data_IF_500474049606
#
_entry.id   IF_500474049606
#
_cell.length_a   1.000
_cell.length_b   1.000
_cell.length_c   1.000
_cell.angle_alpha   90.00
_cell.angle_beta   90.00
_cell.angle_gamma   90.00
#
_symmetry.space_group_name_H-M   'P 1'
#
loop_
_entity.id
_entity.type
_entity.pdbx_description
1 polymer ?
#
# COMPACT_ATOMS: atom_id res chain seq x y z
N UNK A 1 5.98 2.58 11.38
CA UNK A 1 7.39 2.58 10.91
C UNK A 1 7.98 2.76 9.55
N UNK A 2 7.07 3.18 8.82
CA UNK A 2 7.61 3.52 7.54
C UNK A 2 7.98 5.03 7.91
N UNK A 3 6.69 6.13 8.52
CA UNK A 3 6.96 7.22 8.69
C UNK A 3 8.35 7.50 9.56
N UNK A 4 8.56 6.71 10.82
CA UNK A 4 10.05 6.62 11.44
C UNK A 4 11.19 6.48 10.45
N UNK A 5 11.18 5.66 9.05
CA UNK A 5 12.21 5.86 8.06
C UNK A 5 11.99 6.72 7.44
N UNK A 6 11.34 7.79 7.16
CA UNK A 6 11.10 8.73 6.64
C UNK A 6 11.62 9.54 7.52
N UNK A 7 11.45 10.20 8.51
CA UNK A 7 11.59 11.16 9.42
C UNK A 7 13.03 11.43 9.93
N UNK A 8 13.45 9.74 10.56
CA UNK A 8 14.26 9.73 11.40
C UNK A 8 15.59 10.80 10.75
N UNK A 9 16.18 10.48 9.59
CA UNK A 9 17.39 11.38 8.96
C UNK A 9 17.15 12.69 9.26
N UNK A 10 15.79 13.33 9.10
CA UNK A 10 15.96 14.77 8.99
C UNK A 10 15.53 15.19 10.28
N UNK A 11 15.12 14.34 11.15
CA UNK A 11 14.98 14.31 12.45
C UNK A 11 16.69 14.86 13.27
N UNK A 12 17.15 13.72 13.21
CA UNK A 12 18.43 13.66 13.11
C UNK A 12 19.51 15.09 12.82
N UNK A 13 19.52 15.50 11.18
CA UNK A 13 19.65 16.52 10.71
C UNK A 13 19.29 17.89 11.17
N UNK A 14 18.29 18.11 12.25
CA UNK A 14 17.76 19.38 12.45
C UNK A 14 17.77 19.20 13.80
N UNK A 15 18.13 18.25 14.85
CA UNK A 15 19.11 18.23 16.21
C UNK A 15 20.85 18.67 15.54
N UNK A 16 21.71 17.46 15.10
CA UNK A 16 22.69 18.33 14.89
C UNK A 16 23.09 19.76 14.63
N UNK A 17 22.41 20.30 13.21
CA UNK A 17 22.22 21.88 13.02
C UNK A 17 21.93 22.60 14.20
N UNK A 18 20.68 22.29 15.32
CA UNK A 18 20.18 23.13 16.20
C UNK A 18 20.97 23.25 17.76
N UNK A 19 21.58 21.91 17.99
CA UNK A 19 22.20 21.78 18.86
C UNK A 19 23.19 22.67 19.71
N UNK A 20 23.91 23.25 18.73
CA UNK A 20 24.60 24.40 19.33
C UNK A 20 23.86 25.56 19.43
N UNK A 21 23.19 25.68 18.97
CA UNK A 21 22.27 27.45 18.92
C UNK A 21 21.52 26.92 20.72
N UNK A 22 21.44 26.15 21.33
CA UNK A 22 21.04 26.55 22.62
C UNK A 22 20.36 25.53 22.91
N UNK A 23 20.39 24.38 24.01
CA UNK A 23 19.36 22.96 24.21
C UNK A 23 18.29 23.34 24.79
N UNK A 24 17.82 24.91 25.64
CA UNK A 24 16.22 24.55 25.92
C UNK A 24 15.65 24.98 24.89
N UNK A 25 16.03 25.86 23.47
CA UNK A 25 15.03 26.16 22.01
C UNK A 25 15.27 24.48 22.07
N UNK A 26 16.13 23.59 21.69
CA UNK A 26 16.30 22.34 20.95
C UNK A 26 15.04 21.74 21.55
N UNK A 27 15.08 21.23 23.18
CA UNK A 27 13.76 20.95 24.12
C UNK A 27 12.66 20.77 24.02
N UNK A 28 12.37 22.47 23.95
CA UNK A 28 11.18 22.75 23.31
C UNK A 28 10.92 22.60 22.33
N UNK A 29 11.32 22.52 21.17
CA UNK A 29 10.48 22.28 19.90
C UNK A 29 10.61 20.55 19.54
N UNK A 30 11.83 19.64 20.47
CA UNK A 30 11.65 18.79 20.10
C UNK A 30 10.19 17.68 21.14
N UNK A 31 10.33 18.74 22.46
CA UNK A 31 9.17 18.48 23.00
C UNK A 31 7.42 18.68 22.37
N UNK A 32 7.51 19.61 21.91
CA UNK A 32 6.36 20.11 20.57
C UNK A 32 6.23 18.79 19.45
N UNK A 33 7.72 18.51 18.97
CA UNK A 33 7.15 17.15 17.35
C UNK A 33 7.21 16.10 18.40
N UNK A 34 7.48 15.91 19.59
CA UNK A 34 7.36 14.60 20.01
C UNK A 34 5.87 14.28 20.80
N UNK A 35 5.28 15.46 20.86
CA UNK A 35 3.89 15.66 21.74
C UNK A 35 3.04 15.64 20.26
N UNK A 36 3.13 16.35 19.30
CA UNK A 36 2.19 16.27 18.21
C UNK A 36 2.71 15.12 17.59
N UNK A 37 3.75 14.24 17.68
CA UNK A 37 3.96 12.98 17.14
C UNK A 37 3.01 12.23 17.74
N UNK A 38 3.08 11.88 19.00
CA UNK A 38 2.14 11.30 20.49
C UNK A 38 0.70 11.37 19.84
N UNK A 39 0.28 12.61 19.57
CA UNK A 39 -1.11 13.20 19.09
C UNK A 39 -2.08 12.52 17.96
N UNK A 40 -0.87 11.97 16.95
CA UNK A 40 -1.33 11.45 15.88
C UNK A 40 -1.50 10.22 16.14
N UNK A 41 0.09 9.42 16.24
CA UNK A 41 0.67 8.15 16.41
C UNK A 41 0.45 7.11 17.12
N UNK A 42 0.15 8.21 18.53
CA UNK A 42 -0.42 7.41 19.93
C UNK A 42 -1.70 6.74 20.22
N UNK A 43 -2.37 7.12 19.55
CA UNK A 43 -3.68 6.42 20.04
C UNK A 43 -3.59 4.55 19.07
N UNK A 44 -2.79 4.93 17.86
CA UNK A 44 -2.68 3.95 17.23
C UNK A 44 -1.33 2.67 17.84
N UNK A 45 -0.62 3.35 18.37
CA UNK A 45 0.58 2.72 19.40
C UNK A 45 0.01 2.03 20.34
N UNK A 46 -0.93 2.47 21.05
CA UNK A 46 -1.84 2.03 22.43
C UNK A 46 -2.71 0.77 21.68
N UNK A 47 -3.31 1.38 20.80
CA UNK A 47 -4.26 0.13 20.42
C UNK A 47 -3.57 -1.11 19.99
N UNK A 48 -2.66 -1.05 18.95
CA UNK A 48 -1.14 -1.96 18.67
C UNK A 48 -0.79 -2.84 20.23
N UNK A 49 -0.32 -2.11 21.41
CA UNK A 49 0.01 -2.63 22.29
C UNK A 49 -1.32 -3.48 22.88
N UNK A 50 -2.55 -2.59 23.35
CA UNK A 50 -3.07 -3.66 23.35
C UNK A 50 -4.11 -4.91 22.65
N UNK A 51 -3.78 -4.89 21.62
CA UNK A 51 -4.19 -6.07 20.86
C UNK A 51 -3.35 -6.90 20.21
N UNK A 52 -1.97 -6.63 19.94
CA UNK A 52 -1.08 -7.85 19.66
C UNK A 52 -0.24 -7.70 20.99
N UNK A 53 -0.08 -7.01 22.08
CA UNK A 53 1.20 -6.78 23.13
C UNK A 53 2.44 -6.28 21.95
N UNK A 54 2.51 -5.77 21.47
CA UNK A 54 3.53 -4.81 21.09
C UNK A 54 3.14 -3.66 19.97
N UNK A 55 3.65 -2.21 20.39
CA UNK A 55 3.40 -0.97 19.97
C UNK A 55 3.48 -0.87 18.34
N UNK A 56 4.30 -1.81 17.94
CA UNK A 56 4.76 -1.92 16.65
C UNK A 56 3.22 -2.98 15.91
N UNK A 57 2.82 -3.07 16.40
CA UNK A 57 1.74 -4.10 15.44
C UNK A 57 2.27 -5.82 15.56
N UNK A 58 1.46 -6.43 14.90
CA UNK A 58 1.37 -7.79 14.87
C UNK A 58 2.90 -8.16 14.60
N UNK A 59 3.74 -8.82 15.60
CA UNK A 59 5.15 -9.42 15.60
C UNK A 59 5.28 -10.47 14.45
N UNK A 60 4.15 -11.29 14.27
CA UNK A 60 4.35 -12.63 12.79
C UNK A 60 4.33 -11.59 11.92
N UNK A 61 3.97 -10.41 11.35
CA UNK A 61 3.50 -9.71 10.40
C UNK A 61 4.95 -9.79 9.38
N UNK A 62 5.69 -10.71 9.04
CA UNK A 62 6.97 -10.98 8.62
C UNK A 62 6.68 -10.20 6.65
N UNK A 63 5.98 -10.67 6.54
CA UNK A 63 5.69 -10.55 4.82
C UNK A 63 5.85 -8.93 4.42
N UNK A 64 6.29 -7.91 5.20
CA UNK A 64 5.90 -6.61 4.72
C UNK A 64 7.45 -6.38 5.15
N UNK A 65 8.30 -6.86 6.25
CA UNK A 65 9.53 -5.78 6.61
C UNK A 65 10.25 -7.13 5.87
N UNK A 66 11.45 -6.16 5.24
CA UNK A 66 12.73 -6.83 4.56
C UNK A 66 13.50 -8.02 5.47
N UNK A 67 13.31 -8.82 5.25
CA UNK A 67 14.25 -9.80 6.24
C UNK A 67 15.43 -10.04 6.49
N UNK A 68 16.42 -9.38 5.19
CA UNK A 68 17.35 -9.73 5.05
C UNK A 68 18.29 -8.50 4.71
N UNK A 69 19.22 -7.99 5.57
CA UNK A 69 19.71 -6.48 5.45
C UNK A 69 21.31 -6.49 5.12
N UNK A 70 22.16 -7.44 4.50
CA UNK A 70 23.06 -7.05 3.91
C UNK A 70 23.18 -6.21 2.87
N UNK A 71 24.38 -5.96 2.47
CA UNK A 71 24.53 -4.34 2.07
C UNK A 71 23.90 -5.42 0.22
N UNK A 72 23.78 -6.34 -0.21
CA UNK A 72 23.78 -7.00 -1.12
C UNK A 72 21.89 -6.51 -1.73
N UNK A 73 21.34 -7.27 -0.45
CA UNK A 73 20.14 -7.38 -0.12
C UNK A 73 19.13 -6.11 -0.31
N UNK A 74 19.96 -4.95 0.57
CA UNK A 74 19.34 -3.62 0.47
C UNK A 74 19.24 -2.92 -0.84
N UNK A 75 20.44 -2.90 -1.41
CA UNK A 75 20.92 -2.77 -2.95
C UNK A 75 19.91 -3.09 -3.90
N UNK A 76 19.85 -4.41 -3.79
CA UNK A 76 18.83 -4.98 -4.57
C UNK A 76 17.20 -4.41 -4.47
N UNK A 77 16.94 -4.38 -3.68
CA UNK A 77 15.54 -4.10 -2.81
C UNK A 77 15.29 -2.78 -3.08
N UNK A 78 16.34 -1.60 -2.78
CA UNK A 78 16.31 -0.59 -3.03
C UNK A 78 16.64 -0.31 -5.11
N UNK A 79 17.10 -0.99 -5.59
CA UNK A 79 17.17 -1.21 -7.16
C UNK A 79 15.60 -1.39 -7.59
N UNK A 80 15.10 -2.59 -6.99
CA UNK A 80 13.82 -3.03 -7.44
C UNK A 80 12.82 -1.86 -6.83
N UNK A 81 12.51 -1.10 -5.88
CA UNK A 81 12.27 -0.04 -5.57
C UNK A 81 11.81 1.35 -6.61
N UNK A 82 13.07 1.49 -6.88
CA UNK A 82 13.51 2.45 -8.07
C UNK A 82 13.01 1.87 -9.39
N UNK A 83 12.94 0.98 -9.72
CA UNK A 83 12.31 0.02 -11.49
C UNK A 83 10.99 0.26 -11.03
N UNK A 84 10.04 0.40 -10.07
CA UNK A 84 8.57 0.16 -9.68
C UNK A 84 8.30 1.80 -9.56
N UNK A 85 8.99 2.43 -8.94
CA UNK A 85 8.63 3.92 -9.17
C UNK A 85 9.11 4.91 -10.77
N UNK A 86 9.75 3.91 -10.78
CA UNK A 86 10.36 4.80 -12.27
C UNK A 86 9.49 4.10 -13.91
N UNK A 87 8.75 2.93 -13.24
CA UNK A 87 7.72 2.57 -14.11
C UNK A 87 7.27 3.10 -15.75
N UNK A 88 7.61 2.48 -16.55
CA UNK A 88 6.42 3.28 -17.59
C UNK A 88 5.81 2.86 -18.03
N UNK A 89 4.63 3.03 -19.44
CA UNK A 89 3.65 3.03 -20.08
C UNK A 89 4.24 1.39 -20.75
N UNK A 90 5.71 1.31 -21.64
CA UNK A 90 5.87 0.60 -22.22
C UNK A 90 6.60 -0.62 -21.61
N UNK A 91 5.41 -1.68 -21.76
CA UNK A 91 6.33 -2.76 -21.54
C UNK A 91 7.31 -3.69 -22.03
N UNK A 92 7.95 -3.12 -23.24
CA UNK A 92 9.12 -3.31 -23.07
C UNK A 92 10.05 -2.48 -22.54
N UNK A 93 9.91 -1.58 -22.54
CA UNK A 93 11.04 -0.82 -21.16
C UNK A 93 11.30 -1.36 -19.87
N UNK A 94 9.51 -1.46 -19.58
CA UNK A 94 9.78 -2.48 -18.27
C UNK A 94 10.13 -3.51 -17.96
N UNK A 95 10.60 -4.39 -19.34
CA UNK A 95 11.02 -5.81 -19.28
C UNK A 95 12.25 -5.45 -19.43
N UNK A 96 13.10 -5.02 -20.33
CA UNK A 96 14.49 -4.49 -20.01
C UNK A 96 14.76 -4.21 -18.84
N UNK A 97 14.41 -3.16 -18.17
CA UNK A 97 14.39 -2.60 -16.50
C UNK A 97 14.90 -3.85 -15.55
N UNK A 98 13.48 -4.36 -15.43
CA UNK A 98 13.39 -5.76 -14.80
C UNK A 98 14.37 -6.93 -14.88
N UNK A 99 15.10 -6.97 -16.66
CA UNK A 99 15.94 -8.29 -16.86
C UNK A 99 17.07 -7.79 -16.38
N UNK A 100 17.39 -6.31 -16.25
CA UNK A 100 19.16 -5.78 -15.57
C UNK A 100 18.76 -5.60 -14.27
N UNK A 101 17.72 -5.40 -13.68
CA UNK A 101 17.65 -5.85 -12.30
C UNK A 101 17.77 -7.30 -12.18
N UNK A 102 17.16 -8.52 -12.64
CA UNK A 102 17.14 -9.53 -12.35
C UNK A 102 19.12 -9.90 -13.02
N UNK A 103 19.42 -9.48 -13.74
CA UNK A 103 20.63 -9.21 -13.84
C UNK A 103 21.78 -8.92 -13.14
N UNK A 104 21.23 -8.36 -12.39
CA UNK A 104 22.12 -7.67 -10.87
C UNK A 104 21.66 -8.07 -9.60
N UNK A 105 20.86 -9.00 -9.68
CA UNK A 105 20.62 -9.55 -8.52
C UNK A 105 21.69 -11.12 -8.50
N UNK A 106 21.05 -11.73 -9.61
CA UNK A 106 22.04 -12.88 -9.96
C UNK A 106 23.56 -12.53 -9.83
N UNK A 107 24.16 -11.88 -10.00
CA UNK A 107 25.32 -11.21 -10.30
C UNK A 107 26.02 -11.21 -8.27
N UNK A 108 24.65 -10.66 -7.88
CA UNK A 108 25.15 -10.16 -6.36
C UNK A 108 24.54 -11.65 -5.46
N UNK A 109 24.51 -13.14 -6.12
CA UNK A 109 23.74 -13.84 -4.98
C UNK A 109 22.28 -13.81 -4.72
N UNK A 110 21.61 -12.73 -5.32
CA UNK A 110 20.40 -12.66 -4.62
C UNK A 110 19.58 -13.55 -5.53
N UNK A 111 18.37 -14.44 -4.56
CA UNK A 111 17.17 -14.83 -5.94
C UNK A 111 16.24 -14.08 -5.55
N UNK A 112 15.82 -14.28 -7.09
CA UNK A 112 14.18 -13.08 -7.63
C UNK A 112 12.98 -13.24 -6.66
N UNK A 113 12.52 -14.78 -6.10
CA UNK A 113 11.82 -14.74 -5.21
C UNK A 113 12.36 -15.02 -3.49
N UNK A 114 13.70 -14.58 -3.32
CA UNK A 114 13.82 -14.54 -1.73
C UNK A 114 12.37 -14.29 -0.80
N UNK A 115 11.86 -14.82 -0.51
CA UNK A 115 10.63 -14.34 0.85
C UNK A 115 10.93 -13.47 1.79
N UNK A 116 12.34 -13.50 2.08
CA UNK A 116 12.62 -12.55 2.51
C UNK A 116 13.42 -11.08 2.54
N UNK A 117 13.03 -10.79 1.14
CA UNK A 117 13.16 -9.68 0.13
C UNK A 117 11.89 -9.12 -0.32
N UNK A 118 10.99 -9.83 -0.60
CA UNK A 118 9.32 -9.73 -1.04
C UNK A 118 8.57 -10.51 -0.47
N UNK A 119 7.78 -9.91 -0.63
CA UNK A 119 6.30 -10.04 -0.04
C UNK A 119 5.33 -10.72 0.14
N UNK A 120 5.13 -12.30 0.50
CA UNK A 120 4.46 -13.15 0.53
C UNK A 120 5.76 -14.31 -0.34
N UNK A 121 6.60 -13.78 -0.46
CA UNK A 121 7.56 -15.12 -1.74
C UNK A 121 7.58 -14.26 -3.45
N UNK A 122 6.44 -13.10 -3.59
CA UNK A 122 6.34 -12.60 -5.12
C UNK A 122 7.56 -12.67 -5.64
N UNK A 123 7.51 -13.30 -7.05
CA UNK A 123 8.81 -13.16 -8.04
C UNK A 123 8.54 -11.65 -8.06
N UNK A 124 9.77 -10.51 -8.00
CA UNK A 124 9.93 -9.68 -8.95
C UNK A 124 9.89 -9.32 -10.39
N UNK A 125 9.04 -8.51 -11.13
CA UNK A 125 8.37 -8.56 -12.42
C UNK A 125 7.98 -7.25 -12.56
N UNK A 126 7.33 -6.80 -14.08
CA UNK A 126 6.75 -5.60 -14.32
C UNK A 126 5.23 -5.65 -13.93
N UNK A 127 5.18 -4.49 -12.74
CA UNK A 127 3.80 -4.10 -12.05
C UNK A 127 2.97 -2.83 -12.84
N UNK A 128 3.92 -2.02 -13.85
CA UNK A 128 3.14 -0.92 -14.40
C UNK A 128 2.07 -1.56 -15.41
N UNK A 129 1.21 -1.63 -15.05
CA UNK A 129 -0.27 -1.46 -15.68
C UNK A 129 -0.40 -0.50 -17.00
N UNK A 130 -0.94 -0.94 -18.06
CA UNK A 130 -1.67 -0.40 -19.39
C UNK A 130 -2.22 0.84 -19.13
N UNK A 131 -3.08 0.82 -17.63
CA UNK A 131 -3.84 2.14 -17.46
C UNK A 131 -3.25 2.48 -16.09
N UNK A 132 -3.89 4.10 -15.85
CA UNK A 132 -3.70 4.21 -14.26
C UNK A 132 -4.18 4.13 -13.35
N UNK A 133 -3.38 2.94 -12.15
CA UNK A 133 -4.76 2.45 -11.28
C UNK A 133 -3.65 2.67 -9.78
N UNK A 134 -4.49 2.80 -8.84
CA UNK A 134 -4.29 3.80 -7.50
C UNK A 134 -3.36 3.04 -6.94
N UNK A 135 -3.26 1.67 -7.03
CA UNK A 135 -2.18 0.61 -6.41
C UNK A 135 -0.72 0.63 -6.89
N UNK A 136 -0.71 0.67 -8.10
CA UNK A 136 0.37 0.23 -8.52
C UNK A 136 0.38 1.88 -9.66
N UNK A 137 -0.14 2.66 -9.37
CA UNK A 137 0.65 4.23 -10.11
C UNK A 137 2.27 4.51 -9.93
N UNK A 138 2.77 4.68 -10.80
CA UNK A 138 3.72 5.21 -10.85
C UNK A 138 3.74 6.94 -11.13
N UNK A 139 5.11 7.61 -10.67
CA UNK A 139 5.33 8.31 -10.56
C UNK A 139 6.81 9.07 -11.82
N UNK A 140 7.39 8.39 -12.31
CA UNK A 140 8.46 8.38 -13.18
C UNK A 140 8.82 10.07 -13.38
N UNK A 141 8.50 11.16 -13.69
CA UNK A 141 9.05 12.21 -14.02
C UNK A 141 9.01 12.94 -12.58
N UNK A 142 8.17 12.88 -11.16
CA UNK A 142 8.40 13.38 -10.07
C UNK A 142 9.64 12.80 -9.53
N UNK A 143 9.92 11.14 -9.70
CA UNK A 143 10.95 10.20 -9.05
C UNK A 143 12.25 10.92 -9.03
N UNK A 144 12.34 10.60 -10.95
CA UNK A 144 13.43 11.19 -11.65
C UNK A 144 13.85 12.67 -11.14
N UNK A 145 13.38 13.43 -11.23
CA UNK A 145 13.41 15.04 -10.94
C UNK A 145 14.04 15.04 -9.40
N UNK A 146 13.03 14.17 -8.65
CA UNK A 146 14.34 14.04 -7.50
C UNK A 146 15.60 13.20 -7.37
N UNK A 147 15.34 12.42 -7.76
CA UNK A 147 17.01 11.34 -8.15
C UNK A 147 18.06 12.32 -8.41
N UNK A 148 17.78 13.11 -9.61
CA UNK A 148 19.00 14.09 -10.30
C UNK A 148 19.25 15.30 -9.30
N UNK A 149 18.39 15.46 -9.00
CA UNK A 149 18.45 16.55 -7.55
C UNK A 149 19.14 15.99 -6.60
N UNK A 150 18.96 14.97 -5.91
CA UNK A 150 19.36 14.25 -4.73
C UNK A 150 21.03 13.92 -5.65
N UNK A 151 21.07 13.13 -6.26
CA UNK A 151 22.53 13.51 -6.76
C UNK A 151 23.82 14.70 -7.09
N UNK A 152 22.32 15.85 -7.28
CA UNK A 152 22.98 17.20 -7.21
C UNK A 152 23.63 17.44 -5.90
N UNK A 153 22.65 17.58 -5.13
CA UNK A 153 22.79 17.81 -3.55
C UNK A 153 23.99 17.12 -3.39
N UNK A 154 24.34 15.93 -3.51
CA UNK A 154 25.38 15.02 -2.71
C UNK A 154 26.69 15.27 -3.12
N UNK A 155 26.86 15.76 -4.57
CA UNK A 155 28.11 16.22 -5.40
C UNK A 155 28.58 17.54 -4.50
N UNK A 156 27.28 18.43 -4.30
CA UNK A 156 27.39 19.72 -3.55
C UNK A 156 27.41 19.32 -1.77
N UNK A 157 27.67 18.35 -1.30
CA UNK A 157 28.06 17.79 -0.18
C UNK A 157 26.62 18.65 0.95
N UNK A 158 25.26 18.82 -0.02
CA UNK A 158 24.21 19.35 0.95
C UNK A 158 23.65 18.40 1.63
N UNK A 159 23.16 18.82 3.58
CA UNK A 159 22.98 18.25 4.65
C UNK A 159 21.58 17.80 3.96
N UNK A 160 20.87 18.05 3.74
CA UNK A 160 19.33 18.11 3.44
C UNK A 160 19.76 16.62 2.19
N UNK A 161 20.43 16.90 0.95
CA UNK A 161 20.64 15.53 0.55
C UNK A 161 20.83 14.92 0.88
N UNK A 162 21.75 14.26 1.80
CA UNK A 162 22.37 13.25 2.57
C UNK A 162 21.14 12.71 3.82
N UNK A 163 20.72 13.52 3.93
CA UNK A 163 18.93 13.31 5.28
C UNK A 163 17.87 12.50 3.83
N UNK A 164 17.35 12.80 2.82
CA UNK A 164 17.05 12.05 1.85
C UNK A 164 17.86 10.90 1.14
N UNK A 165 18.79 10.86 1.20
CA UNK A 165 19.56 9.69 0.81
C UNK A 165 19.39 8.77 2.29
N UNK A 166 19.74 9.17 3.02
CA UNK A 166 19.57 7.73 4.39
C UNK A 166 18.00 7.42 4.80
N UNK A 167 16.93 8.52 4.06
CA UNK A 167 15.84 8.54 4.26
C UNK A 167 15.23 7.00 2.80
N UNK A 168 15.46 7.25 1.71
CA UNK A 168 15.64 6.18 0.67
C UNK A 168 16.12 4.95 1.50
N UNK A 169 17.33 5.11 1.86
CA UNK A 169 18.23 3.52 2.02
C UNK A 169 17.35 2.75 3.17
N UNK A 170 16.71 4.19 5.03
CA UNK A 170 16.73 3.37 5.68
C UNK A 170 14.96 2.82 4.77
N UNK A 171 14.06 3.52 4.42
CA UNK A 171 13.38 2.77 3.92
C UNK A 171 13.65 1.32 3.31
N UNK A 172 14.20 1.55 1.80
CA UNK A 172 14.85 -0.20 1.25
C UNK A 172 15.29 -0.64 2.52
N UNK A 173 15.78 -0.46 3.44
CA UNK A 173 16.50 -1.38 4.53
C UNK A 173 15.22 -1.90 5.13
N UNK A 174 14.18 -1.33 5.33
CA UNK A 174 13.17 -1.68 6.18
C UNK A 174 11.64 -2.35 5.87
N UNK A 175 11.50 -2.14 4.54
CA UNK A 175 10.61 -2.45 3.66
C UNK A 175 10.45 -3.79 2.25
N UNK A 176 10.12 -4.98 2.50
CA UNK A 176 10.61 -5.67 1.20
C UNK A 176 9.70 -5.33 0.27
N UNK A 177 10.12 -5.63 -1.18
CA UNK A 177 9.46 -5.23 -2.35
C UNK A 177 8.29 -5.59 -2.80
N UNK A 178 7.21 -5.28 -2.87
CA UNK A 178 5.75 -5.16 -3.32
C UNK A 178 5.14 -4.56 -4.37
N UNK A 179 4.57 -5.18 -4.76
CA UNK A 179 3.76 -4.73 -6.71
C UNK A 179 3.02 -2.89 -6.43
N UNK A 180 2.60 -3.05 -5.25
CA UNK A 180 2.26 -1.55 -4.40
C UNK A 180 3.02 -0.58 -3.60
N UNK A 181 4.32 -1.14 -3.87
CA UNK A 181 5.45 -0.27 -3.25
C UNK A 181 5.38 1.41 -3.20
N UNK A 182 4.74 1.71 -4.23
CA UNK A 182 4.94 3.10 -5.01
C UNK A 182 4.38 3.68 -4.07
N UNK A 183 2.78 3.39 -3.32
CA UNK A 183 2.50 3.94 -1.77
C UNK A 183 3.25 4.16 -0.75
N UNK A 184 4.13 3.52 -0.66
CA UNK A 184 5.17 3.26 0.87
C UNK A 184 6.21 4.25 0.71
N UNK A 185 6.70 4.37 -0.78
CA UNK A 185 8.06 4.90 -0.53
C UNK A 185 7.70 6.35 -1.25
N UNK A 186 6.84 6.49 -1.60
CA UNK A 186 5.55 7.81 -2.01
C UNK A 186 6.70 9.06 -0.77
N UNK A 187 5.99 9.40 0.64
CA UNK A 187 6.87 10.32 1.49
C UNK A 187 8.12 10.48 1.65
N UNK A 188 9.25 9.56 1.21
CA UNK A 188 10.18 9.67 1.02
C UNK A 188 10.76 10.65 -0.18
N UNK A 189 9.79 10.02 -1.41
CA UNK A 189 9.83 10.97 -2.51
C UNK A 189 9.48 12.56 -2.46
N UNK A 190 8.52 12.52 -1.42
CA UNK A 190 8.07 14.13 -1.36
C UNK A 190 8.77 14.85 -0.43
N UNK A 191 9.47 14.22 0.46
CA UNK A 191 10.52 14.83 1.35
C UNK A 191 11.88 15.22 0.67
N UNK A 192 11.82 14.41 -0.53
CA UNK A 192 12.84 15.12 -1.62
C UNK A 192 12.51 16.45 -2.22
N UNK A 193 10.90 16.56 -2.59
CA UNK A 193 11.05 17.82 -3.21
C UNK A 193 11.56 19.15 -3.07
N UNK A 194 11.84 19.22 -1.76
CA UNK A 194 12.79 20.57 -1.87
C UNK A 194 14.16 20.60 -2.61
N UNK A 195 14.65 19.73 -2.81
CA UNK A 195 15.91 19.29 -3.26
C UNK A 195 15.80 19.82 -4.92
N UNK A 196 14.78 19.37 -5.27
CA UNK A 196 13.81 19.53 -6.74
C UNK A 196 14.10 21.27 -6.99
N UNK A 197 13.18 21.94 -6.04
CA UNK A 197 13.35 23.57 -6.19
C UNK A 197 14.73 23.87 -6.28
N UNK A 198 15.45 23.41 -5.14
CA UNK A 198 16.81 24.32 -4.90
C UNK A 198 17.51 23.78 -6.13
N UNK A 199 17.96 22.58 -6.81
CA UNK A 199 17.89 22.40 -8.37
C UNK A 199 17.63 23.23 -9.44
N UNK A 200 16.40 23.06 -9.48
CA UNK A 200 15.54 23.90 -10.43
C UNK A 200 16.47 25.32 -10.44
N UNK A 201 16.57 26.28 -9.20
CA UNK A 201 16.98 27.21 -9.22
C UNK A 201 18.32 27.69 -9.63
N UNK A 202 19.08 26.44 -9.61
CA UNK A 202 20.46 26.50 -10.13
C UNK A 202 20.48 26.34 -11.69
N UNK A 203 19.71 25.44 -12.38
CA UNK A 203 19.58 25.04 -13.56
C UNK A 203 18.92 26.22 -14.64
N UNK A 204 18.19 27.05 -13.10
CA UNK A 204 17.59 28.28 -14.19
C UNK A 204 18.55 29.46 -14.01
N UNK A 205 19.09 29.69 -13.28
CA UNK A 205 20.73 30.25 -13.07
C UNK A 205 21.35 30.32 -13.90
N UNK A 206 21.75 29.05 -14.65
CA UNK A 206 22.59 28.38 -15.27
C UNK A 206 22.24 28.25 -16.82
N UNK A 207 20.98 28.47 -17.32
CA UNK A 207 20.53 28.64 -18.28
C UNK A 207 19.05 29.36 -18.16
N UNK A 208 19.42 30.74 -18.48
CA UNK A 208 18.72 31.76 -18.41
C UNK A 208 17.59 31.76 -19.17
N UNK A 209 17.59 31.95 -20.10
CA UNK A 209 16.60 31.89 -21.42
C UNK A 209 16.19 30.38 -21.36
N UNK A 210 16.99 29.37 -21.62
CA UNK A 210 15.95 27.85 -22.07
C UNK A 210 15.19 27.03 -21.08
N UNK A 211 16.21 27.68 -19.69
CA UNK A 211 15.55 26.96 -18.01
C UNK A 211 14.51 27.36 -18.25
N UNK A 212 13.49 27.92 -17.93
CA UNK A 212 11.93 28.70 -17.93
C UNK A 212 11.64 27.62 -18.31
N UNK A 213 11.90 27.54 -19.56
CA UNK A 213 10.90 27.05 -21.09
C UNK A 213 10.92 25.52 -20.40
N UNK A 214 12.14 24.88 -20.30
CA UNK A 214 12.54 23.45 -19.96
C UNK A 214 11.29 23.34 -18.50
N UNK A 215 11.61 24.05 -17.46
CA UNK A 215 10.90 23.78 -15.91
C UNK A 215 9.54 23.77 -16.49
N UNK A 216 9.24 24.77 -17.28
CA UNK A 216 7.60 24.67 -17.55
C UNK A 216 6.67 23.99 -18.09
N UNK A 217 7.76 23.37 -19.20
CA UNK A 217 8.15 22.02 -19.94
C UNK A 217 7.61 20.44 -19.41
N UNK A 218 8.62 20.38 -18.33
CA UNK A 218 8.43 19.66 -17.50
C UNK A 218 7.11 19.24 -16.49
N UNK A 219 7.14 20.53 -16.16
CA UNK A 219 5.91 21.17 -15.01
C UNK A 219 4.46 20.94 -15.82
N UNK A 220 4.49 20.77 -17.09
CA UNK A 220 2.76 21.27 -17.73
C UNK A 220 3.23 19.28 -18.21
N UNK A 221 4.24 18.53 -18.68
CA UNK A 221 3.96 17.19 -19.01
C UNK A 221 3.85 16.24 -17.56
N UNK A 222 4.20 16.44 -16.44
CA UNK A 222 3.32 15.87 -15.18
C UNK A 222 2.60 16.28 -14.76
N UNK A 223 2.28 17.61 -15.37
CA UNK A 223 0.41 18.32 -14.82
C UNK A 223 -0.64 17.60 -15.96
N UNK A 224 0.04 16.96 -16.98
CA UNK A 224 -1.10 16.62 -17.77
C UNK A 224 -1.24 15.04 -17.50
N UNK A 225 0.22 14.45 -16.85
CA UNK A 225 0.33 13.00 -16.44
C UNK A 225 -0.51 12.67 -15.21
N UNK A 226 -0.49 13.60 -14.43
CA UNK A 226 -1.29 13.97 -12.99
C UNK A 226 -2.75 13.56 -13.77
N UNK A 227 -3.36 14.81 -14.38
CA UNK A 227 -4.84 15.16 -14.60
C UNK A 227 -5.23 13.62 -15.22
N UNK A 228 -4.63 12.88 -16.52
CA UNK A 228 -4.70 11.99 -16.94
C UNK A 228 -5.13 10.60 -16.00
N UNK A 229 -4.10 10.50 -14.78
CA UNK A 229 -4.22 9.74 -13.75
C UNK A 229 -5.70 10.08 -13.17
N UNK A 230 -5.98 11.38 -12.59
CA UNK A 230 -7.02 11.88 -11.93
C UNK A 230 -8.51 11.42 -13.33
N UNK A 231 -8.79 11.46 -14.32
CA UNK A 231 -9.47 11.38 -15.23
C UNK A 231 -9.35 9.67 -15.20
N UNK A 232 -8.70 8.74 -15.68
CA UNK A 232 -8.79 7.33 -15.71
C UNK A 232 -9.04 6.47 -14.47
N UNK A 233 -8.32 7.54 -13.45
CA UNK A 233 -7.44 6.28 -12.72
C UNK A 233 -8.29 5.45 -12.19
N UNK A 234 -8.00 3.93 -11.72
CA UNK A 234 -8.86 3.02 -11.43
C UNK A 234 -8.42 2.88 -9.99
N UNK A 235 -9.26 2.32 -9.03
CA UNK A 235 -10.77 2.58 -9.37
C UNK A 235 -11.83 3.78 -9.26
N UNK A 236 -11.39 4.68 -9.22
CA UNK A 236 -12.08 6.31 -9.09
C UNK A 236 -11.61 6.97 -9.98
N UNK A 237 -11.93 6.69 -11.31
CA UNK A 237 -11.85 7.71 -12.04
C UNK A 237 -12.99 8.75 -12.42
N UNK A 238 -12.72 10.00 -12.72
CA UNK A 238 -13.59 11.52 -12.82
C UNK A 238 -14.18 11.09 -14.35
N UNK A 239 -13.73 10.89 -15.24
CA UNK A 239 -14.24 10.91 -16.65
C UNK A 239 -14.48 9.71 -17.33
N UNK A 240 -14.51 8.32 -16.93
CA UNK A 240 -15.00 7.16 -17.70
C UNK A 240 -16.11 6.80 -17.81
N UNK A 241 -17.08 5.66 -18.04
CA UNK A 241 -17.74 5.76 -17.83
C UNK A 241 -18.39 4.66 -16.48
N UNK A 242 -16.93 4.39 -15.79
CA UNK A 242 -17.12 3.98 -14.51
C UNK A 242 -16.72 5.24 -13.82
N UNK A 243 -17.08 6.37 -13.76
CA UNK A 243 -16.91 7.69 -13.06
C UNK A 243 -17.14 7.61 -11.60
N UNK A 244 -16.73 7.91 -10.54
CA UNK A 244 -17.25 8.05 -8.89
C UNK A 244 -18.10 9.15 -8.69
N UNK A 245 -18.46 9.61 -10.34
CA UNK A 245 -19.46 11.35 -10.48
C UNK A 245 -20.83 10.74 -10.35
N UNK A 246 -20.67 9.75 -11.34
CA UNK A 246 -21.96 8.88 -12.23
C UNK A 246 -22.76 7.85 -11.72
N UNK A 247 -21.67 6.63 -11.63
CA UNK A 247 -22.28 5.13 -10.82
C UNK A 247 -22.86 5.42 -9.92
N UNK A 248 -23.91 4.51 -9.48
CA UNK A 248 -24.81 4.59 -8.69
C UNK A 248 -23.71 4.03 -7.29
N UNK A 249 -23.69 4.50 -6.27
CA UNK A 249 -22.97 4.00 -4.89
C UNK A 249 -22.73 2.46 -4.72
N UNK A 250 -24.04 1.86 -5.20
CA UNK A 250 -23.84 0.25 -4.70
C UNK A 250 -23.06 0.13 -5.61
N UNK A 251 -22.87 -0.09 -7.23
CA UNK A 251 -22.09 -0.61 -8.36
C UNK A 251 -20.53 -0.13 -8.41
N UNK A 252 -20.64 1.51 -7.78
CA UNK A 252 -19.20 1.52 -7.06
C UNK A 252 -18.09 0.87 -6.22
N UNK A 253 -19.06 0.19 -5.77
CA UNK A 253 -18.23 -0.68 -4.73
C UNK A 253 -17.70 -2.29 -5.34
N UNK A 254 -17.99 -2.32 -5.96
CA UNK A 254 -17.26 -3.63 -6.82
C UNK A 254 -16.86 -3.08 -8.19
N UNK A 255 -16.31 -1.75 -8.12
CA UNK A 255 -15.63 -1.14 -9.43
C UNK A 255 -14.21 -1.93 -9.98
N UNK A 256 -13.96 -2.94 -8.77
CA UNK A 256 -12.68 -3.77 -9.18
C UNK A 256 -13.15 -5.47 -9.51
N UNK A 257 -14.30 -5.59 -9.11
CA UNK A 257 -14.76 -7.01 -9.60
C UNK A 257 -16.29 -6.63 -9.76
N UNK A 258 -16.52 -6.24 -10.85
CA UNK A 258 -17.83 -6.24 -11.47
C UNK A 258 -18.59 -7.16 -11.41
N UNK A 259 -18.49 -8.52 -11.78
CA UNK A 259 -18.71 -9.74 -12.29
C UNK A 259 -19.30 -10.31 -10.43
N UNK A 260 -18.74 -10.03 -9.68
CA UNK A 260 -19.23 -10.25 -7.98
C UNK A 260 -20.25 -9.56 -7.70
N UNK A 261 -20.86 -8.58 -8.25
CA UNK A 261 -21.94 -7.77 -7.37
C UNK A 261 -23.34 -8.75 -7.79
N UNK A 262 -23.56 -9.54 -9.09
CA UNK A 262 -24.17 -10.27 -8.68
C UNK A 262 -24.40 -11.83 -7.72
N UNK A 263 -23.65 -12.34 -7.93
CA UNK A 263 -23.21 -13.32 -7.37
C UNK A 263 -23.58 -12.78 -5.02
N UNK A 264 -22.78 -11.79 -5.12
CA UNK A 264 -22.80 -11.40 -3.48
C UNK A 264 -24.27 -10.93 -3.17
N UNK A 265 -25.12 -10.01 -4.07
CA UNK A 265 -26.79 -9.93 -3.92
C UNK A 265 -27.06 -11.27 -3.38
N UNK A 266 -26.98 -12.49 -4.42
CA UNK A 266 -28.07 -13.75 -4.50
C UNK A 266 -27.53 -14.38 -3.43
N UNK A 267 -26.67 -14.57 -2.49
CA UNK A 267 -26.03 -14.95 -1.40
C UNK A 267 -26.33 -14.44 -0.55
N UNK A 268 -26.47 -13.35 -0.22
CA UNK A 268 -27.03 -12.24 0.72
C UNK A 268 -28.96 -12.39 0.77
N UNK A 269 -29.06 -12.60 -0.21
CA UNK A 269 -30.66 -13.02 -0.26
C UNK A 269 -31.34 -14.35 0.55
N UNK A 270 -30.12 -14.97 0.20
CA UNK A 270 -29.89 -16.48 0.36
C UNK A 270 -29.96 -16.39 2.11
N UNK A 271 -29.25 -15.75 2.32
CA UNK A 271 -28.73 -15.75 3.92
C UNK A 271 -29.93 -15.03 4.71
N UNK A 272 -30.74 -13.91 4.33
CA UNK A 272 -32.09 -13.40 4.43
C UNK A 272 -33.19 -14.57 4.21
N UNK A 273 -33.06 -14.96 3.74
CA UNK A 273 -34.21 -15.91 3.46
C UNK A 273 -34.01 -17.18 4.51
N UNK A 274 -32.79 -17.65 4.85
CA UNK A 274 -32.40 -18.60 5.65
C UNK A 274 -33.00 -18.19 7.20
N UNK A 275 -33.17 -17.03 7.30
CA UNK A 275 -33.34 -16.22 8.96
C UNK A 275 -32.13 -16.63 9.61
N UNK A 276 -31.09 -16.04 9.27
CA UNK A 276 -29.98 -16.55 9.80
C UNK A 276 -29.42 -14.71 10.75
N UNK A 277 -29.14 -14.95 12.08
CA UNK A 277 -28.89 -13.54 13.02
C UNK A 277 -27.69 -13.40 13.24
N UNK A 278 -27.03 -14.29 13.03
CA UNK A 278 -25.58 -14.42 13.73
C UNK A 278 -24.71 -15.13 12.40
N UNK A 279 -24.14 -14.35 11.29
CA UNK A 279 -23.24 -14.77 10.05
C UNK A 279 -21.93 -14.80 10.31
N UNK A 280 -21.16 -15.96 9.86
CA UNK A 280 -19.86 -16.25 9.81
C UNK A 280 -18.87 -15.96 8.62
N UNK A 281 -18.51 -15.19 9.02
CA UNK A 281 -17.32 -14.19 7.38
C UNK A 281 -15.69 -14.93 7.21
N UNK A 282 -16.00 -15.56 6.18
CA UNK A 282 -14.56 -16.60 6.00
C UNK A 282 -14.28 -15.88 4.50
N UNK A 283 -12.79 -15.29 4.48
CA UNK A 283 -12.21 -14.51 3.73
C UNK A 283 -10.43 -13.85 3.36
N UNK A 284 -10.24 -13.36 2.74
CA UNK A 284 -8.92 -13.07 2.78
C UNK A 284 -8.68 -11.65 3.66
N UNK A 285 -7.70 -11.36 3.58
CA UNK A 285 -7.29 -9.93 4.03
C UNK A 285 -7.68 -8.86 3.14
N UNK A 286 -7.62 -9.06 2.32
CA UNK A 286 -8.40 -8.41 1.06
C UNK A 286 -9.53 -8.62 0.51
N UNK A 287 -10.41 -9.36 1.18
CA UNK A 287 -11.57 -9.80 0.65
C UNK A 287 -12.48 -8.29 0.27
N UNK A 288 -13.93 -8.67 -0.03
CA UNK A 288 -14.82 -7.65 0.03
C UNK A 288 -16.02 -7.45 1.06
N UNK A 289 -15.00 -7.29 2.40
CA UNK A 289 -16.02 -7.64 3.05
C UNK A 289 -17.27 -6.02 3.91
N UNK A 290 -16.57 -5.04 3.28
CA UNK A 290 -17.82 -4.02 3.22
C UNK A 290 -19.10 -4.16 2.41
N UNK A 291 -19.15 -4.70 1.19
CA UNK A 291 -20.43 -5.29 0.44
C UNK A 291 -21.11 -6.22 1.30
N UNK A 292 -20.87 -6.88 2.23
CA UNK A 292 -21.73 -8.03 2.79
C UNK A 292 -22.90 -7.07 3.74
N UNK A 293 -22.25 -5.99 5.11
CA UNK A 293 -23.17 -5.39 5.53
C UNK A 293 -23.94 -4.59 4.92
N UNK A 294 -23.75 -4.18 3.59
CA UNK A 294 -24.89 -3.00 2.87
C UNK A 294 -25.80 -4.22 2.12
N UNK A 295 -25.71 -5.56 1.18
CA UNK A 295 -26.58 -6.16 0.77
C UNK A 295 -27.24 -6.94 1.68
N UNK A 296 -26.62 -7.48 2.79
CA UNK A 296 -27.70 -7.90 3.96
C UNK A 296 -28.67 -7.18 4.13
N UNK A 297 -28.25 -6.35 4.31
CA UNK A 297 -29.25 -5.35 4.82
C UNK A 297 -30.34 -5.15 4.12
N UNK A 298 -29.86 -4.69 2.67
CA UNK A 298 -31.10 -5.04 0.95
C UNK A 298 -32.05 -5.70 1.11
N UNK A 299 -31.11 -7.52 1.28
CA UNK A 299 -31.81 -8.74 1.24
C UNK A 299 -32.93 -8.32 2.47
N UNK A 300 -33.32 -7.29 3.23
CA UNK A 300 -34.16 -7.40 4.78
C UNK A 300 -33.07 -8.16 5.77
N UNK A 301 -32.34 -8.31 5.84
CA UNK A 301 -31.08 -9.43 7.19
C UNK A 301 -30.63 -8.04 7.46
N UNK A 302 -30.60 -8.11 9.21
CA UNK A 302 -29.38 -7.00 10.29
C UNK A 302 -28.96 -7.95 11.08
N UNK A 303 -27.62 -9.14 10.29
CA UNK A 303 -27.36 -10.43 11.31
C UNK A 303 -26.23 -9.15 11.96
N UNK A 304 -25.89 -9.95 12.94
CA UNK A 304 -24.49 -9.91 13.45
C UNK A 304 -23.38 -10.37 12.73
N UNK A 305 -22.49 -9.88 11.86
CA UNK A 305 -21.31 -10.56 11.53
C UNK A 305 -20.39 -10.90 12.49
N UNK A 306 -19.73 -12.13 12.17
CA UNK A 306 -18.67 -12.61 13.01
C UNK A 306 -17.19 -12.65 12.06
N UNK A 307 -16.15 -12.50 11.92
CA UNK A 307 -14.73 -13.38 11.73
C UNK A 307 -14.85 -14.71 11.84
N UNK A 308 -15.01 -15.41 11.21
CA UNK A 308 -14.47 -17.21 11.34
C UNK A 308 -13.10 -16.92 11.53
N UNK A 309 -12.00 -16.24 11.47
CA UNK A 309 -10.50 -15.99 11.64
C UNK A 309 -10.52 -14.93 12.23
N UNK A 310 -9.12 -15.22 13.01
CA UNK A 310 -8.87 -13.52 13.86
C UNK A 310 -7.02 -13.85 13.46
N UNK A 311 -6.20 -13.01 13.40
CA UNK A 311 -5.00 -12.31 14.06
C UNK A 311 -4.89 -11.91 14.67
N UNK A 312 -6.12 -11.79 15.35
CA UNK A 312 -5.30 -10.84 17.25
C UNK A 312 -5.37 -11.75 18.17
N UNK A 313 -4.63 -11.68 18.95
CA UNK A 313 -4.03 -12.77 19.95
C UNK A 313 -5.21 -13.21 20.92
N UNK A 314 -5.70 -11.38 21.46
CA UNK A 314 -7.04 -11.34 22.73
C UNK A 314 -8.29 -11.49 21.95
N UNK A 315 -8.84 -11.93 20.38
CA UNK A 315 -10.15 -11.73 19.96
C UNK A 315 -9.93 -12.45 19.24
N UNK A 316 -10.29 -14.22 19.77
CA UNK A 316 -9.59 -15.81 18.99
C UNK A 316 -11.71 -15.51 18.41
N UNK A 317 -10.69 -16.07 17.27
CA UNK A 317 -12.03 -15.93 16.06
C UNK A 317 -13.51 -17.48 16.82
N UNK A 318 -14.34 -16.69 16.64
CA UNK A 318 -15.34 -17.79 17.52
C UNK A 318 -15.77 -19.14 16.59
N UNK A 319 -16.37 -20.17 17.47
CA UNK A 319 -16.28 -21.22 16.77
C UNK A 319 -17.88 -21.64 15.63
N UNK A 320 -17.27 -22.33 14.75
CA UNK A 320 -18.20 -22.11 13.40
C UNK A 320 -20.00 -23.05 13.85
N UNK A 321 -19.78 -23.32 14.93
CA UNK A 321 -21.16 -23.85 15.49
C UNK A 321 -22.18 -22.99 16.22
N UNK A 322 -21.42 -21.82 16.50
CA UNK A 322 -21.88 -20.45 17.10
C UNK A 322 -23.09 -19.67 16.02
N UNK A 323 -22.27 -19.90 14.93
CA UNK A 323 -23.34 -19.10 13.73
C UNK A 323 -24.78 -19.52 12.98
N UNK A 324 -24.98 -19.21 12.22
CA UNK A 324 -26.29 -19.74 12.08
C UNK A 324 -26.15 -19.87 10.29
N UNK A 325 -25.29 -18.89 9.63
CA UNK A 325 -24.86 -18.74 8.16
C UNK A 325 -23.65 -18.81 8.48
N UNK A 326 -22.82 -18.86 7.18
CA UNK A 326 -20.72 -18.57 6.89
C UNK A 326 -21.56 -17.75 5.39
N UNK A 327 -20.92 -16.76 4.89
CA UNK A 327 -20.39 -16.25 3.68
C UNK A 327 -19.13 -16.21 3.55
N UNK A 328 -18.84 -17.10 2.73
CA UNK A 328 -17.20 -17.43 2.31
C UNK A 328 -16.90 -17.20 0.75
N UNK A 329 -15.40 -16.49 1.01
CA UNK A 329 -15.41 -15.87 -0.62
C UNK A 329 -13.45 -16.25 -0.78
N UNK A 330 -13.17 -17.77 0.11
CA UNK A 330 -11.96 -18.52 -0.49
C UNK A 330 -12.71 -18.92 -1.82
N UNK A 331 -11.56 -20.25 -2.60
CA UNK A 331 -11.71 -20.92 -3.24
C UNK A 331 -12.97 -21.42 -2.54
N UNK A 332 -13.73 -22.46 -3.72
CA UNK A 332 -14.82 -23.08 -3.56
C UNK A 332 -14.66 -24.22 -2.73
N UNK A 333 -13.81 -25.31 -3.08
CA UNK A 333 -13.23 -26.32 -2.60
C UNK A 333 -12.49 -25.96 -1.16
N UNK A 334 -11.97 -24.96 -0.62
CA UNK A 334 -11.89 -24.51 0.55
C UNK A 334 -12.80 -24.21 1.58
N UNK A 335 -13.78 -23.73 0.92
CA UNK A 335 -14.95 -22.98 1.79
C UNK A 335 -16.02 -24.48 2.33
N UNK A 336 -15.83 -25.31 1.15
CA UNK A 336 -16.48 -26.46 1.17
C UNK A 336 -15.98 -27.40 2.36
N UNK A 337 -14.89 -27.45 2.88
CA UNK A 337 -14.06 -28.04 3.82
C UNK A 337 -14.34 -27.57 5.11
N UNK A 338 -15.33 -26.47 5.29
CA UNK A 338 -15.43 -25.49 6.38
C UNK A 338 -17.15 -26.18 6.63
N UNK A 339 -17.32 -26.72 5.85
CA UNK A 339 -19.58 -27.45 6.11
C UNK A 339 -19.34 -28.84 7.31
N UNK A 340 -19.88 -28.10 8.20
CA UNK A 340 -20.80 -28.99 9.58
C UNK A 340 -21.37 -30.18 9.26
N UNK A 341 -21.68 -31.39 9.46
CA UNK A 341 -22.67 -32.31 9.30
C UNK A 341 -24.26 -31.38 9.97
N UNK A 342 -24.90 -31.62 8.90
CA UNK A 342 -26.34 -30.80 8.76
C UNK A 342 -26.08 -29.41 7.92
N UNK A 343 -25.09 -29.40 7.45
CA UNK A 343 -25.15 -28.14 6.90
C UNK A 343 -25.41 -28.13 5.33
N UNK A 344 -25.69 -27.45 4.44
CA UNK A 344 -25.65 -27.50 3.05
C UNK A 344 -24.55 -26.16 2.94
N UNK A 345 -24.00 -26.25 1.65
CA UNK A 345 -22.89 -25.75 0.66
C UNK A 345 -23.89 -25.12 -0.19
N UNK A 346 -23.91 -23.95 -0.32
CA UNK A 346 -24.29 -22.97 -1.85
C UNK A 346 -23.14 -22.33 -2.23
N UNK A 347 -22.81 -22.65 -4.04
CA UNK A 347 -21.94 -21.76 -4.28
C UNK A 347 -22.77 -20.81 -5.84
N UNK A 348 -21.56 -19.85 -5.89
CA UNK A 348 -22.01 -18.92 -6.37
C UNK A 348 -20.69 -18.43 -6.55
N UNK A 349 -20.73 -17.57 -8.09
CA UNK A 349 -19.27 -17.35 -8.75
C UNK A 349 -18.39 -16.06 -7.42
N UNK A 350 -17.45 -16.89 -7.14
CA UNK A 350 -16.82 -16.27 -6.40
C UNK A 350 -17.34 -16.18 -4.56
N UNK A 351 -17.97 -16.97 -4.54
CA UNK A 351 -19.05 -16.82 -3.23
C UNK A 351 -19.76 -18.18 -2.59
N UNK A 352 -19.60 -18.45 -1.63
CA UNK A 352 -20.24 -19.91 -1.19
C UNK A 352 -20.96 -19.37 0.25
N UNK A 353 -22.16 -20.21 0.03
CA UNK A 353 -22.83 -19.52 1.46
C UNK A 353 -22.94 -21.35 2.24
N UNK A 354 -22.61 -21.35 3.55
CA UNK A 354 -23.09 -22.09 4.23
C UNK A 354 -24.02 -21.97 4.86
N UNK A 355 -25.25 -22.98 5.21
CA UNK A 355 -26.33 -22.70 5.88
C UNK A 355 -26.46 -23.62 6.74
N UNK A 356 -26.85 -23.86 8.31
CA UNK A 356 -27.75 -24.60 8.71
C UNK A 356 -29.05 -25.46 7.82
N UNK A 357 -28.94 -26.65 7.73
CA UNK A 357 -30.50 -27.14 7.53
C UNK A 357 -31.56 -26.94 8.80
N UNK A 358 -32.88 -26.25 8.15
CA UNK A 358 -34.00 -26.23 8.98
C UNK A 358 -34.22 -27.53 9.15
N UNK A 359 -34.16 -28.73 10.60
CA UNK A 359 -34.68 -29.70 10.95
C UNK A 359 -36.61 -29.28 10.84
#
# INVERSE_FOLDING_TARGET
MNGLAVLAPFLVLWLVRRAPRGWRLTARDAALVGLLAALVAGPFLVRSQQEWGNPLGDPDLRSIALGRHDPAAITINGVRVAATVLATTSGTVNAHVVGAVDGLAHWLHIRDADPRMTFGGMPFGPVALPYPDEDHAAYPIQALAVLVALGLGLVRRRPYAFAVAASLLVTAALIAWQPWINRLILPTFVAGTPLVGWAADRFLARWRRAGPVLVAAVVLVAGARAGYTVWAGQPRPLGTANSVLTIPRQHGRYVRARDLEGPYRQAAQRVAASGATRVGLLQTNVGLEYPWWTELRRAGATPTIVSLTSVLPRHPAPRMDTVDAVVCTLPADVCTQWTLPGWAAVAYPGVTVLLREKR
#
